data_IF_156652610377
#
_entry.id   IF_156652610377
#
_cell.length_a   1.000
_cell.length_b   1.000
_cell.length_c   1.000
_cell.angle_alpha   90.00
_cell.angle_beta   90.00
_cell.angle_gamma   90.00
#
_symmetry.space_group_name_H-M   'P 1'
#
loop_
_entity.id
_entity.type
_entity.pdbx_description
1 polymer ?
#
# COMPACT_ATOMS: atom_id res chain seq x y z
N UNK A 1 6.99 -2.75 -15.36
CA UNK A 1 6.92 -4.14 -15.06
C UNK A 1 5.55 -3.98 -15.78
N UNK A 2 5.53 -4.95 -17.21
CA UNK A 2 4.54 -5.36 -18.06
C UNK A 2 3.66 -6.52 -17.76
N UNK A 3 3.83 -7.49 -16.30
CA UNK A 3 3.29 -8.40 -16.14
C UNK A 3 1.79 -8.87 -16.02
N UNK A 4 1.45 -9.68 -17.08
CA UNK A 4 -0.13 -9.76 -16.58
C UNK A 4 -0.55 -10.94 -15.93
N UNK A 5 -1.68 -11.34 -15.32
CA UNK A 5 -2.11 -12.74 -15.28
C UNK A 5 -1.62 -13.76 -16.48
N UNK A 6 -1.31 -15.74 -15.89
CA UNK A 6 -1.56 -16.28 -17.16
C UNK A 6 -2.66 -16.52 -16.77
N UNK A 7 -3.34 -17.94 -17.70
CA UNK A 7 -4.31 -18.05 -18.30
C UNK A 7 -5.09 -18.67 -16.98
N UNK A 8 -3.92 -19.34 -16.37
CA UNK A 8 -4.35 -19.84 -14.92
C UNK A 8 -4.72 -19.17 -13.31
N UNK A 9 -3.66 -17.54 -14.49
CA UNK A 9 -4.32 -16.59 -12.52
C UNK A 9 -5.52 -16.25 -12.92
N UNK A 10 -5.97 -16.14 -13.93
CA UNK A 10 -7.71 -15.55 -14.58
C UNK A 10 -8.45 -16.68 -14.16
N UNK A 11 -8.21 -17.80 -14.48
CA UNK A 11 -8.82 -18.72 -13.68
C UNK A 11 -8.86 -18.87 -12.45
N UNK A 12 -7.73 -18.35 -11.74
CA UNK A 12 -7.73 -18.52 -9.61
C UNK A 12 -8.84 -17.20 -9.55
N UNK A 13 -8.50 -16.07 -10.50
CA UNK A 13 -9.70 -14.83 -9.98
C UNK A 13 -11.50 -15.20 -10.11
N UNK A 14 -11.32 -16.16 -11.04
CA UNK A 14 -12.84 -16.49 -11.45
C UNK A 14 -13.38 -17.36 -10.28
N UNK A 15 -12.35 -18.41 -10.22
CA UNK A 15 -13.11 -19.20 -8.28
C UNK A 15 -12.83 -18.82 -7.45
N UNK A 16 -11.94 -17.68 -6.95
CA UNK A 16 -12.27 -16.75 -5.85
C UNK A 16 -13.45 -16.06 -5.87
N UNK A 17 -14.07 -15.69 -6.90
CA UNK A 17 -15.22 -14.77 -6.91
C UNK A 17 -16.73 -16.07 -6.59
N UNK A 18 -16.66 -17.09 -7.72
CA UNK A 18 -17.16 -18.26 -7.26
C UNK A 18 -17.33 -19.24 -5.88
N UNK A 19 -16.01 -18.85 -4.96
CA UNK A 19 -16.12 -19.43 -3.49
C UNK A 19 -16.17 -18.25 -2.66
N UNK A 20 -16.26 -17.06 -2.78
CA UNK A 20 -16.61 -16.33 -1.95
C UNK A 20 -15.14 -15.79 -1.42
N UNK A 21 -14.03 -15.54 -2.07
CA UNK A 21 -12.58 -15.27 -1.83
C UNK A 21 -12.10 -13.75 -1.80
N UNK A 22 -11.70 -12.91 -1.12
CA UNK A 22 -11.37 -11.65 -1.79
C UNK A 22 -10.41 -11.30 -2.56
N UNK A 23 -10.67 -10.91 -3.81
CA UNK A 23 -9.26 -10.89 -4.41
C UNK A 23 -8.69 -9.09 -3.88
N UNK A 24 -7.73 -9.83 -3.33
CA UNK A 24 -6.40 -8.70 -2.66
C UNK A 24 -5.48 -8.07 -3.98
N UNK A 25 -5.59 -6.76 -4.74
CA UNK A 25 -4.78 -6.31 -5.60
C UNK A 25 -3.52 -5.83 -5.39
N UNK A 26 -3.19 -5.67 -3.92
CA UNK A 26 -2.19 -5.24 -2.86
C UNK A 26 -0.75 -5.69 -3.86
N UNK A 27 0.30 -5.37 -4.26
CA UNK A 27 1.66 -6.05 -4.63
C UNK A 27 1.05 -6.50 -6.25
N UNK A 28 0.66 -6.30 -6.73
CA UNK A 28 -0.01 -6.96 -8.30
C UNK A 28 0.84 -5.55 -8.91
N UNK A 29 1.09 -5.70 -10.41
CA UNK A 29 1.35 -4.61 -11.48
C UNK A 29 0.10 -4.00 -11.95
N UNK A 30 0.05 -2.93 -12.69
CA UNK A 30 -0.89 -1.85 -13.08
C UNK A 30 -1.94 -3.00 -14.12
N UNK A 31 -1.02 -3.34 -15.46
CA UNK A 31 -1.44 -4.44 -16.16
C UNK A 31 -2.26 -5.60 -15.35
N UNK A 32 -1.85 -5.91 -14.53
CA UNK A 32 -2.98 -6.92 -13.38
C UNK A 32 -3.67 -6.32 -12.90
N UNK A 33 -3.71 -5.04 -12.44
CA UNK A 33 -4.94 -4.58 -11.69
C UNK A 33 -6.24 -4.62 -12.68
N UNK A 34 -6.04 -4.40 -13.54
CA UNK A 34 -6.56 -3.50 -14.92
C UNK A 34 -7.68 -5.20 -15.76
N UNK A 35 -6.37 -6.02 -15.38
CA UNK A 35 -7.26 -7.32 -16.27
C UNK A 35 -8.01 -7.93 -14.91
N UNK A 36 -7.54 -7.90 -13.50
CA UNK A 36 -8.62 -8.11 -12.53
C UNK A 36 -9.52 -7.66 -12.98
N UNK A 37 -9.82 -6.21 -12.95
CA UNK A 37 -11.09 -5.39 -12.93
C UNK A 37 -11.91 -5.64 -14.62
N UNK A 38 -11.22 -6.33 -15.20
CA UNK A 38 -11.63 -6.77 -16.11
C UNK A 38 -12.73 -8.22 -16.14
N UNK A 39 -12.44 -9.30 -15.13
CA UNK A 39 -12.96 -10.34 -15.15
C UNK A 39 -13.50 -10.56 -13.80
N UNK A 40 -13.39 -9.84 -12.63
CA UNK A 40 -14.00 -9.74 -11.54
C UNK A 40 -15.35 -9.71 -11.63
N UNK A 41 -16.14 -10.47 -11.02
CA UNK A 41 -17.74 -10.19 -10.74
C UNK A 41 -17.99 -9.64 -9.47
N UNK A 42 -17.38 -9.49 -8.50
CA UNK A 42 -17.53 -9.14 -7.03
C UNK A 42 -16.63 -7.88 -6.90
N UNK A 43 -16.63 -7.03 -5.69
CA UNK A 43 -15.42 -5.74 -5.11
C UNK A 43 -14.53 -6.63 -5.22
N UNK A 44 -13.80 -5.79 -5.50
CA UNK A 44 -11.83 -6.46 -4.52
C UNK A 44 -11.44 -5.10 -3.81
N UNK A 45 -9.99 -5.85 -3.23
CA UNK A 45 -9.50 -4.86 -2.11
C UNK A 45 -8.25 -4.42 -2.65
N UNK A 46 -7.75 -3.17 -2.12
CA UNK A 46 -5.97 -3.08 -1.76
C UNK A 46 -5.94 -2.74 -0.57
N UNK A 47 -5.66 -4.12 0.46
CA UNK A 47 -5.50 -4.45 1.51
C UNK A 47 -4.50 -3.41 1.87
N UNK A 48 -3.71 -3.02 1.48
CA UNK A 48 -2.38 -2.56 1.69
C UNK A 48 -1.41 -1.47 0.67
N UNK A 49 -2.62 -0.66 0.57
CA UNK A 49 -1.74 0.41 -1.02
C UNK A 49 -2.13 2.03 -0.12
N UNK A 50 -1.81 3.08 -1.13
CA UNK A 50 -1.51 4.28 -0.83
C UNK A 50 -2.11 5.10 -2.37
N UNK A 51 -2.28 6.60 -2.61
CA UNK A 51 -2.44 7.39 -3.20
C UNK A 51 -1.48 7.43 -4.09
N UNK A 52 -0.72 7.03 -4.95
CA UNK A 52 0.54 7.43 -6.31
C UNK A 52 0.81 8.55 -6.13
N UNK A 53 -0.71 9.27 -6.14
CA UNK A 53 -0.23 11.16 -6.03
C UNK A 53 0.68 11.29 -5.03
N UNK A 54 0.60 10.92 -3.80
CA UNK A 54 1.58 11.57 -3.01
C UNK A 54 3.33 10.58 -3.56
N UNK A 55 3.46 10.26 -4.04
CA UNK A 55 4.28 9.35 -4.45
C UNK A 55 4.64 8.70 -5.87
N UNK A 56 4.95 9.68 -6.81
CA UNK A 56 4.71 9.64 -8.05
C UNK A 56 5.96 8.69 -8.86
N UNK A 57 5.74 7.79 -9.36
CA UNK A 57 6.09 6.71 -10.20
C UNK A 57 6.27 5.77 -9.32
N UNK A 58 5.66 5.61 -7.86
CA UNK A 58 5.80 4.43 -7.17
C UNK A 58 4.68 3.58 -7.41
N UNK A 59 4.83 2.63 -8.07
CA UNK A 59 3.82 1.58 -8.84
C UNK A 59 3.37 0.51 -7.37
N UNK A 60 3.79 0.79 -6.91
CA UNK A 60 2.99 0.05 -5.88
C UNK A 60 1.77 0.40 -5.31
N UNK A 61 1.57 2.03 -5.23
CA UNK A 61 0.63 2.60 -4.92
C UNK A 61 -0.14 2.40 -6.05
N UNK A 62 -1.65 2.47 -5.40
CA UNK A 62 -2.91 3.31 -6.74
C UNK A 62 -2.63 4.55 -7.33
N UNK A 63 -2.65 4.70 -8.65
CA UNK A 63 -2.50 6.45 -9.31
C UNK A 63 -4.36 6.26 -9.43
N UNK A 64 -4.25 8.09 -9.70
CA UNK A 64 -6.06 8.34 -9.53
C UNK A 64 -6.86 7.32 -10.55
N UNK A 65 -6.41 6.81 -11.26
CA UNK A 65 -7.70 6.00 -12.37
C UNK A 65 -7.71 4.48 -12.04
N UNK A 66 -6.72 3.94 -11.50
CA UNK A 66 -6.76 2.79 -10.62
C UNK A 66 -8.08 3.02 -9.65
N UNK A 67 -7.75 4.31 -8.50
CA UNK A 67 -8.75 4.44 -7.58
C UNK A 67 -10.23 4.59 -8.03
N UNK A 68 -10.00 5.66 -9.16
CA UNK A 68 -11.63 5.30 -9.33
C UNK A 68 -12.31 4.25 -10.01
N UNK A 69 -11.31 3.79 -11.10
CA UNK A 69 -11.64 2.20 -11.55
C UNK A 69 -11.93 0.98 -10.40
N UNK A 70 -11.27 1.26 -9.07
CA UNK A 70 -11.86 0.53 -7.78
C UNK A 70 -12.65 0.61 -7.01
N UNK A 71 -13.29 2.15 -7.06
CA UNK A 71 -14.59 2.38 -6.68
C UNK A 71 -15.94 2.31 -7.56
N UNK A 72 -15.69 1.98 -8.82
CA UNK A 72 -16.46 1.81 -9.75
C UNK A 72 -16.92 0.63 -9.86
N UNK A 73 -16.32 -0.27 -9.61
CA UNK A 73 -16.69 -1.95 -9.33
C UNK A 73 -16.62 -2.38 -7.80
N UNK A 74 -17.09 -1.30 -6.92
CA UNK A 74 -17.63 -1.51 -5.48
C UNK A 74 -16.46 -1.63 -4.18
N UNK A 75 -14.92 -1.80 -4.88
CA UNK A 75 -14.02 -2.16 -3.85
C UNK A 75 -13.73 -1.02 -2.79
N UNK A 76 -12.77 -1.20 -2.36
CA UNK A 76 -11.75 -0.26 -1.13
C UNK A 76 -10.17 -0.53 -1.48
N UNK A 77 -9.57 1.00 -0.98
CA UNK A 77 -8.60 0.88 -0.90
C UNK A 77 -8.04 0.93 0.70
N UNK A 78 -7.59 0.52 1.25
CA UNK A 78 -6.71 0.09 2.43
C UNK A 78 -5.48 1.39 2.65
N UNK A 79 -5.50 2.50 3.43
CA UNK A 79 -4.20 3.32 3.70
C UNK A 79 -3.46 2.74 3.97
N UNK A 80 -1.70 2.31 3.22
CA UNK A 80 -0.30 1.84 4.06
C UNK A 80 -0.32 3.14 4.69
N UNK A 81 0.69 2.43 6.06
CA UNK A 81 1.14 3.46 6.83
C UNK A 81 2.94 3.67 6.83
N UNK A 82 3.37 3.06 5.95
CA UNK A 82 4.92 2.92 5.87
C UNK A 82 4.85 4.32 5.32
N UNK A 83 6.04 5.18 6.15
CA UNK A 83 6.30 6.53 5.29
C UNK A 83 6.65 6.72 3.82
N UNK A 84 7.15 5.05 3.35
CA UNK A 84 7.83 5.28 1.49
C UNK A 84 6.49 4.93 0.83
N UNK A 85 5.14 4.63 1.37
CA UNK A 85 3.45 4.67 0.96
C UNK A 85 3.15 6.28 1.02
N UNK A 86 3.76 6.92 2.15
CA UNK A 86 3.10 8.20 2.36
C UNK A 86 3.94 9.27 1.54
N UNK A 87 5.00 9.55 1.64
CA UNK A 87 5.81 10.81 1.00
C UNK A 87 6.56 10.27 0.06
N UNK A 88 6.77 11.22 -1.11
CA UNK A 88 7.98 11.11 -2.35
C UNK A 88 9.31 10.48 -1.18
N UNK A 89 9.51 11.62 -0.36
CA UNK A 89 10.47 12.04 0.41
C UNK A 89 11.28 10.75 0.63
N UNK A 90 10.30 10.43 1.69
CA UNK A 90 11.01 8.65 2.14
C UNK A 90 10.85 7.38 1.50
N UNK A 91 10.29 7.55 0.12
CA UNK A 91 10.47 6.90 -0.86
C UNK A 91 11.84 7.09 -1.91
N UNK A 92 11.91 7.63 -1.98
CA UNK A 92 13.13 8.02 -2.40
C UNK A 92 14.82 8.15 -1.54
N UNK A 93 14.25 8.35 -0.63
CA UNK A 93 15.56 7.86 0.56
C UNK A 93 15.15 6.44 0.50
N UNK A 94 14.30 5.13 0.28
CA UNK A 94 14.54 4.11 0.04
C UNK A 94 15.13 3.61 -1.29
N UNK A 95 14.96 4.38 -2.20
CA UNK A 95 15.39 4.46 -3.75
C UNK A 95 17.37 4.91 -3.69
N UNK A 96 17.39 5.78 -2.99
CA UNK A 96 19.19 6.39 -2.61
C UNK A 96 19.93 5.47 -1.81
N UNK A 97 18.87 5.11 -0.69
CA UNK A 97 20.00 3.71 -0.08
C UNK A 97 20.10 2.92 -0.88
N UNK A 98 19.22 2.17 -1.63
CA UNK A 98 18.78 0.89 -2.54
C UNK A 98 20.55 1.15 -3.48
N UNK A 99 20.58 2.42 -4.27
CA UNK A 99 21.48 2.53 -5.15
C UNK A 99 22.77 2.82 -4.35
N UNK A 100 22.94 3.47 -3.42
CA UNK A 100 24.00 3.02 -2.60
C UNK A 100 24.92 1.87 -1.82
N UNK A 101 23.85 0.88 -1.16
CA UNK A 101 24.10 -0.64 -1.52
C UNK A 101 24.30 -1.31 -2.64
N UNK A 102 23.86 -1.13 -3.92
CA UNK A 102 24.59 -1.90 -4.82
C UNK A 102 25.91 -1.22 -5.02
N UNK A 103 25.98 0.45 -5.13
CA UNK A 103 27.06 0.78 -5.24
C UNK A 103 28.28 0.21 -4.49
N UNK A 104 27.85 0.36 -3.08
CA UNK A 104 29.20 -1.01 -2.37
C UNK A 104 29.60 -2.09 -2.51
N UNK A 105 28.41 -2.81 -3.17
CA UNK A 105 28.89 -4.35 -3.61
C UNK A 105 29.57 -4.05 -4.91
N UNK A 106 29.11 -3.01 -5.20
CA UNK A 106 30.00 -3.60 -6.84
C UNK A 106 31.46 -3.61 -6.39
N UNK A 107 32.05 -4.88 -7.20
CA UNK A 107 33.72 -5.00 -6.84
C UNK A 107 34.24 -4.47 -8.06
N UNK A 108 35.58 -3.82 -7.83
CA UNK A 108 36.49 -3.18 -8.68
C UNK A 108 36.60 -4.05 -10.11
N UNK A 109 36.45 -5.52 -9.82
CA UNK A 109 36.93 -6.54 -10.99
C UNK A 109 35.56 -6.86 -11.52
N UNK A 110 34.51 -6.24 -11.07
CA UNK A 110 32.93 -6.66 -11.99
C UNK A 110 32.43 -7.98 -11.66
N UNK A 111 33.25 -9.14 -10.51
CA UNK A 111 32.69 -10.42 -10.27
C UNK A 111 31.84 -10.49 -10.15
N UNK A 112 30.93 -11.31 -10.42
CA UNK A 112 29.15 -11.50 -9.98
C UNK A 112 29.11 -11.82 -8.32
N UNK A 113 28.27 -11.30 -7.71
CA UNK A 113 27.68 -10.90 -6.38
C UNK A 113 27.20 -12.61 -6.19
N UNK A 114 27.36 -12.85 -5.03
CA UNK A 114 26.43 -13.96 -4.53
C UNK A 114 25.64 -13.30 -3.41
N UNK A 115 24.64 -12.93 -4.06
CA UNK A 115 23.33 -12.62 -3.42
C UNK A 115 22.92 -13.25 -1.92
N UNK A 116 23.15 -14.96 -2.25
CA UNK A 116 22.77 -15.69 -1.11
C UNK A 116 23.79 -15.73 -0.16
N UNK A 117 25.35 -15.07 -0.31
CA UNK A 117 26.32 -14.96 0.93
C UNK A 117 25.74 -14.73 2.18
N UNK A 118 25.35 -15.55 3.65
CA UNK A 118 25.29 -15.27 4.74
C UNK A 118 25.90 -13.60 4.98
N UNK A 119 26.97 -13.64 4.54
CA UNK A 119 28.51 -12.81 5.11
C UNK A 119 27.36 -11.21 4.81
N UNK A 120 27.03 -11.11 3.49
CA UNK A 120 26.18 -9.85 2.88
C UNK A 120 24.99 -9.36 4.00
N UNK A 121 24.25 -10.57 4.39
CA UNK A 121 23.45 -9.97 5.05
C UNK A 121 24.07 -9.34 6.64
N UNK A 122 24.71 -9.55 7.06
CA UNK A 122 25.37 -8.64 8.26
C UNK A 122 26.19 -7.46 7.64
N UNK A 123 26.49 -7.47 6.12
CA UNK A 123 27.33 -6.04 5.55
C UNK A 123 26.24 -5.61 5.49
N UNK A 124 24.94 -5.70 5.17
CA UNK A 124 24.00 -4.92 4.21
C UNK A 124 23.43 -4.56 5.95
N UNK A 125 23.50 -5.02 6.95
CA UNK A 125 22.85 -4.86 8.27
C UNK A 125 23.72 -3.61 9.01
N UNK A 126 25.33 -3.41 8.53
CA UNK A 126 25.95 -2.64 8.89
C UNK A 126 25.86 -1.12 8.10
N UNK A 127 26.36 -1.06 6.74
CA UNK A 127 25.57 -0.77 6.07
C UNK A 127 24.21 0.16 6.53
N UNK A 128 23.44 0.18 6.40
CA UNK A 128 22.01 -0.15 6.21
C UNK A 128 22.04 1.30 7.76
N UNK A 129 22.88 0.74 9.07
CA UNK A 129 22.83 1.51 10.34
C UNK A 129 23.76 2.67 9.86
N UNK A 130 25.02 2.50 9.11
CA UNK A 130 26.05 3.46 8.62
C UNK A 130 24.95 4.82 7.82
N UNK A 131 24.63 4.06 7.06
CA UNK A 131 23.78 5.14 5.99
C UNK A 131 23.30 6.09 6.56
N UNK A 132 21.93 5.22 7.90
CA UNK A 132 21.12 5.89 8.24
C UNK A 132 21.41 6.76 9.59
N UNK A 133 22.69 6.62 10.17
CA UNK A 133 23.09 7.40 10.58
C UNK A 133 23.79 8.93 9.89
N UNK A 134 24.52 8.76 8.68
CA UNK A 134 24.65 10.06 8.62
C UNK A 134 23.30 10.40 7.11
N UNK A 135 22.67 10.06 7.24
CA UNK A 135 21.27 10.04 6.54
C UNK A 135 19.98 9.91 7.26
N UNK A 136 19.39 10.48 8.22
CA UNK A 136 18.10 10.32 8.72
C UNK A 136 17.12 10.11 7.69
N UNK A 137 16.56 8.96 8.31
CA UNK A 137 15.02 8.62 7.54
C UNK A 137 13.45 9.46 7.64
N UNK A 138 12.87 10.60 6.74
CA UNK A 138 12.62 10.90 6.43
C UNK A 138 11.07 10.44 7.10
N UNK A 139 11.04 10.46 7.85
CA UNK A 139 9.24 9.58 8.80
C UNK A 139 8.30 10.82 7.88
N UNK A 140 7.47 9.98 7.51
CA UNK A 140 5.80 10.68 7.40
C UNK A 140 5.12 11.20 8.73
N UNK A 141 4.21 12.02 8.29
CA UNK A 141 3.68 12.05 9.75
C UNK A 141 1.89 11.81 9.77
N UNK A 142 1.40 11.92 10.27
CA UNK A 142 -0.31 11.73 10.92
C UNK A 142 -0.64 12.56 9.33
N UNK A 143 -0.22 13.99 9.81
CA UNK A 143 -1.25 14.75 8.60
C UNK A 143 -0.53 14.34 7.27
N UNK A 144 0.40 14.01 7.00
CA UNK A 144 0.30 13.08 5.31
C UNK A 144 0.03 11.91 5.48
N UNK A 145 -0.34 11.09 6.12
CA UNK A 145 -1.05 9.92 6.40
C UNK A 145 -2.86 10.39 5.73
N UNK A 146 -3.24 10.97 6.68
CA UNK A 146 -4.66 11.68 6.47
C UNK A 146 -4.49 12.41 5.29
N UNK A 147 -4.17 12.85 4.24
CA UNK A 147 -3.92 13.54 2.88
C UNK A 147 -4.48 12.93 2.27
N UNK A 148 -4.20 10.91 2.23
CA UNK A 148 -4.28 9.84 1.32
C UNK A 148 -5.87 9.59 1.72
N UNK A 149 -6.49 9.73 2.72
CA UNK A 149 -7.32 9.41 2.74
C UNK A 149 -8.94 10.60 2.41
N UNK A 150 -8.22 11.80 2.52
CA UNK A 150 -8.71 12.80 1.77
C UNK A 150 -8.70 12.81 0.02
N UNK A 151 -7.61 12.83 -0.42
CA UNK A 151 -7.77 12.47 -1.80
C UNK A 151 -8.53 11.31 -2.19
N UNK A 152 -8.59 9.94 -1.42
CA UNK A 152 -9.64 9.13 -2.05
C UNK A 152 -10.89 9.47 -2.32
N UNK A 153 -11.37 10.43 -0.90
CA UNK A 153 -12.82 10.89 -0.72
C UNK A 153 -12.64 11.62 -1.90
N UNK A 154 -12.47 12.72 -2.23
CA UNK A 154 -11.80 13.94 -3.13
C UNK A 154 -12.39 13.49 -4.33
N UNK A 155 -11.52 12.16 -4.78
CA UNK A 155 -11.25 11.90 -5.77
C UNK A 155 -12.63 10.58 -6.73
N UNK A 156 -13.04 10.25 -5.49
CA UNK A 156 -14.50 9.07 -5.47
C UNK A 156 -16.04 9.66 -5.19
N UNK A 157 -15.64 10.80 -4.40
CA UNK A 157 -16.79 11.61 -4.27
C UNK A 157 -17.64 11.26 -2.56
N UNK A 158 -17.09 9.45 -2.56
CA UNK A 158 -17.50 9.46 -0.65
C UNK A 158 -16.42 8.46 -0.09
N UNK A 159 -16.46 8.30 1.15
CA UNK A 159 -15.56 8.24 2.14
C UNK A 159 -15.74 6.13 2.32
N UNK A 160 -16.88 5.61 1.50
CA UNK A 160 -17.14 4.35 1.23
C UNK A 160 -16.01 3.68 0.70
N UNK A 161 -15.32 4.34 -0.07
CA UNK A 161 -14.19 3.42 -0.60
C UNK A 161 -13.02 3.12 0.06
N UNK A 162 -12.86 4.19 1.22
CA UNK A 162 -11.54 4.14 1.94
C UNK A 162 -11.30 2.89 2.94
N UNK A 163 -10.33 2.85 3.23
CA UNK A 163 -10.12 2.34 4.84
C UNK A 163 -9.09 1.86 5.14
N UNK A 164 -8.49 1.35 5.83
CA UNK A 164 -6.77 1.18 7.41
C UNK A 164 -6.50 -0.20 6.71
N UNK A 165 -5.13 0.27 6.06
CA UNK A 165 -4.20 -0.92 5.74
C UNK A 165 -2.38 -0.84 5.97
N UNK A 166 -2.90 -0.13 7.79
CA UNK A 166 -1.44 0.20 8.48
C UNK A 166 -0.44 -0.90 7.74
N UNK A 167 -0.22 -1.94 7.59
CA UNK A 167 0.84 -2.60 7.36
C UNK A 167 1.94 -2.68 8.38
N UNK A 168 1.58 -2.18 9.91
CA UNK A 168 2.59 -2.23 10.96
C UNK A 168 3.22 -3.47 10.78
N UNK A 169 3.26 -4.75 10.82
CA UNK A 169 4.15 -5.90 10.72
C UNK A 169 5.06 -5.98 9.45
N UNK A 170 4.60 -4.98 8.79
CA UNK A 170 5.25 -5.55 7.24
C UNK A 170 6.25 -4.17 6.64
N UNK A 171 5.88 -2.89 7.24
CA UNK A 171 7.26 -1.81 7.39
C UNK A 171 8.24 -1.53 8.04
N UNK A 172 7.86 -2.71 9.11
CA UNK A 172 9.17 -1.80 10.05
C UNK A 172 9.32 -1.02 11.20
N UNK A 173 10.21 -0.69 11.13
CA UNK A 173 10.70 0.77 12.02
C UNK A 173 10.11 2.32 10.58
N UNK A 174 9.53 2.50 10.04
CA UNK A 174 9.03 3.00 9.24
C UNK A 174 8.06 4.02 9.09
N UNK A 175 7.19 3.70 10.02
CA UNK A 175 5.79 4.18 10.30
C UNK A 175 5.93 5.83 10.78
N UNK A 176 4.53 6.47 10.18
CA UNK A 176 4.83 7.96 10.44
C UNK A 176 4.87 8.32 12.28
N UNK A 177 5.25 9.43 12.47
CA UNK A 177 5.27 10.29 13.66
C UNK A 177 3.45 10.43 13.85
N UNK A 178 3.35 10.03 14.69
CA UNK A 178 1.67 9.75 15.46
C UNK A 178 0.99 8.79 15.41
N UNK A 179 1.65 7.77 14.63
CA UNK A 179 0.72 5.97 14.17
C UNK A 179 2.23 5.38 14.12
N UNK A 180 2.77 5.26 15.35
CA UNK A 180 3.81 3.92 15.26
C UNK A 180 3.12 2.52 15.87
N UNK A 181 1.89 2.16 16.28
CA UNK A 181 1.49 1.45 16.76
C UNK A 181 -0.03 1.40 16.65
N UNK A 182 -0.59 0.52 17.00
CA UNK A 182 -2.44 0.11 16.97
C UNK A 182 -3.10 1.36 18.09
N UNK A 183 -1.64 1.43 19.42
CA UNK A 183 -2.47 2.66 20.44
C UNK A 183 -2.51 4.10 19.70
N UNK A 184 -1.69 4.41 18.66
CA UNK A 184 -2.42 5.43 18.01
C UNK A 184 -3.47 5.42 17.43
N UNK A 185 -4.55 4.55 17.00
CA UNK A 185 -5.52 4.83 16.66
C UNK A 185 -6.39 5.91 16.70
N UNK A 186 -6.36 6.73 18.36
CA UNK A 186 -7.37 7.19 18.65
C UNK A 186 -6.51 8.83 18.00
N UNK A 187 -5.55 9.10 17.21
CA UNK A 187 -4.46 10.15 17.10
C UNK A 187 -5.36 10.45 15.71
N UNK A 188 -5.44 8.72 14.78
CA UNK A 188 -5.99 8.78 13.31
C UNK A 188 -7.19 9.40 13.58
N UNK A 189 -8.06 8.83 14.72
CA UNK A 189 -9.83 9.44 15.26
C UNK A 189 -9.84 10.71 15.12
N UNK A 190 -9.07 11.23 15.99
CA UNK A 190 -9.01 12.57 16.08
C UNK A 190 -9.08 13.34 14.99
N UNK A 191 -7.27 13.09 14.01
CA UNK A 191 -7.08 13.65 12.92
C UNK A 191 -8.38 14.16 11.87
N UNK A 192 -9.05 12.98 11.86
CA UNK A 192 -10.13 12.62 11.17
C UNK A 192 -11.62 13.85 11.34
N UNK A 193 -11.54 13.81 12.77
CA UNK A 193 -12.83 14.60 13.38
C UNK A 193 -12.15 15.84 12.92
N UNK A 194 -11.30 16.40 12.99
CA UNK A 194 -10.82 18.11 12.75
C UNK A 194 -10.58 17.90 10.80
N UNK A 195 -10.89 17.09 10.30
CA UNK A 195 -11.03 17.10 9.18
C UNK A 195 -12.30 17.40 8.64
N UNK A 196 -13.22 17.10 9.76
CA UNK A 196 -14.45 17.19 9.16
C UNK A 196 -15.47 15.81 8.80
N UNK A 197 -15.07 14.91 9.08
CA UNK A 197 -15.37 13.32 8.95
C UNK A 197 -16.56 13.67 10.02
N UNK A 198 -17.59 12.80 10.42
CA UNK A 198 -18.69 12.63 11.18
C UNK A 198 -18.28 11.55 11.31
N UNK A 199 -19.18 11.25 12.63
CA UNK A 199 -18.89 9.67 13.10
C UNK A 199 -18.82 8.38 12.42
N UNK A 200 -20.21 9.10 11.62
CA UNK A 200 -20.46 7.62 10.53
C UNK A 200 -19.33 7.60 9.68
N UNK A 201 -18.92 8.18 9.01
CA UNK A 201 -17.73 8.29 8.05
C UNK A 201 -16.38 7.65 8.92
N UNK A 202 -16.28 7.88 10.06
CA UNK A 202 -15.15 7.44 10.89
C UNK A 202 -15.45 5.75 11.15
N UNK A 203 -16.50 5.52 10.83
CA UNK A 203 -16.92 3.93 11.53
C UNK A 203 -16.52 3.02 10.01
N UNK A 204 -16.96 4.07 9.03
CA UNK A 204 -16.87 3.20 7.75
C UNK A 204 -15.39 3.14 7.53
N UNK A 205 -14.74 4.04 7.50
CA UNK A 205 -13.15 4.28 7.28
C UNK A 205 -12.45 2.96 9.05
N UNK A 206 -13.00 3.16 9.82
CA UNK A 206 -12.34 1.93 10.47
C UNK A 206 -12.48 0.72 10.55
N UNK A 207 -13.76 -0.04 9.71
CA UNK A 207 -14.15 -1.41 9.27
C UNK A 207 -15.28 -1.49 8.59
N UNK A 208 -16.62 -0.67 8.77
CA UNK A 208 -17.91 -0.74 8.00
C UNK A 208 -17.81 -0.98 6.33
N UNK A 209 -16.80 -0.02 5.70
CA UNK A 209 -16.53 -0.18 4.19
C UNK A 209 -15.81 -1.73 3.75
N UNK A 210 -15.41 -2.22 4.71
CA UNK A 210 -14.40 -3.45 4.84
C UNK A 210 -15.83 -4.59 4.67
N UNK A 211 -16.17 -4.32 5.91
CA UNK A 211 -17.36 -5.95 6.14
C UNK A 211 -17.95 -5.52 5.17
N UNK A 212 -18.82 -4.51 4.39
CA UNK A 212 -19.74 -4.18 3.20
C UNK A 212 -19.06 -5.07 2.12
N UNK A 213 -17.44 -4.70 1.85
CA UNK A 213 -17.21 -5.34 0.69
C UNK A 213 -17.35 -6.75 0.90
N UNK A 214 -16.70 -7.28 2.10
CA UNK A 214 -16.88 -8.68 2.38
C UNK A 214 -18.00 -9.19 1.78
N UNK A 215 -19.33 -8.87 2.79
CA UNK A 215 -20.08 -9.16 2.68
C UNK A 215 -21.22 -9.32 0.78
N UNK A 216 -20.55 -8.13 0.15
CA UNK A 216 -20.64 -8.16 -1.30
C UNK A 216 -20.37 -9.47 -1.80
N UNK A 217 -19.11 -9.94 -1.80
CA UNK A 217 -18.49 -10.94 -1.88
C UNK A 217 -18.75 -12.32 -1.65
N UNK A 218 -19.15 -12.71 -0.53
CA UNK A 218 -19.69 -13.79 0.04
C UNK A 218 -21.46 -13.39 -0.43
N UNK A 219 -21.87 -12.60 -0.93
CA UNK A 219 -23.32 -12.74 -1.27
C UNK A 219 -23.26 -12.94 -2.82
N UNK A 220 -22.33 -12.93 -3.45
CA UNK A 220 -21.73 -13.26 -4.96
C UNK A 220 -21.02 -14.37 -5.03
N UNK A 221 -21.00 -15.24 -3.85
CA UNK A 221 -20.42 -16.95 -4.31
C UNK A 221 -21.46 -17.59 -4.42
N UNK A 222 -21.33 -18.49 -5.47
CA UNK A 222 -22.28 -19.62 -6.19
C UNK A 222 -21.96 -20.91 -5.54
#
# INVERSE_FOLDING_TARGET
NSSRFSDFGVEVVAEMNKVGIMVDISHVSDNAFYQVMDITKVPVIASHSSARHFTPGFERNMDDAMIARLAENGGIIMINYGSAFVTEEANQYNTKRSDAWEKFLSPEDGAPIDMYNPELRNDRDAFNKQYAELNPYPFATLEQTLDHFDHVVKLTGSVDFVGIGSDYDGVGNTLPIGLKDVSSYPNLINGLMQRGYSNDDIKKILGENLLRVWGEIENGAE
#
